data_IF_091178268639
#
_entry.id   IF_091178268639
#
_cell.length_a   1.000
_cell.length_b   1.000
_cell.length_c   1.000
_cell.angle_alpha   90.00
_cell.angle_beta   90.00
_cell.angle_gamma   90.00
#
_symmetry.space_group_name_H-M   'P 1'
#
loop_
_entity.id
_entity.type
_entity.pdbx_description
1 polymer ?
#
# COMPACT_ATOMS: atom_id res chain seq x y z
N UNK A 1 51.80 73.99 21.15
CA UNK A 1 52.59 73.58 22.41
C UNK A 1 51.88 72.70 23.39
N UNK A 2 52.92 71.35 23.72
CA UNK A 2 52.55 70.29 24.37
C UNK A 2 51.16 69.35 24.34
N UNK A 3 51.64 67.74 24.80
CA UNK A 3 52.84 67.12 25.01
C UNK A 3 52.16 65.79 25.12
N UNK A 4 53.12 64.77 24.74
CA UNK A 4 52.52 63.34 24.64
C UNK A 4 51.89 62.63 25.91
N UNK A 5 51.44 61.43 26.17
CA UNK A 5 51.87 60.42 27.45
C UNK A 5 51.28 59.46 26.47
N UNK A 6 52.18 57.98 26.56
CA UNK A 6 51.66 56.84 27.06
C UNK A 6 51.57 56.36 28.57
N UNK A 7 51.22 55.08 28.17
CA UNK A 7 51.33 54.65 29.93
C UNK A 7 50.90 53.13 29.65
N UNK A 8 51.64 52.33 30.38
CA UNK A 8 51.76 50.93 30.14
C UNK A 8 51.02 50.27 31.63
N UNK A 9 50.76 48.67 31.61
CA UNK A 9 50.85 47.75 32.64
C UNK A 9 49.74 46.83 32.35
N UNK A 10 49.58 45.66 31.79
CA UNK A 10 50.44 44.44 32.68
C UNK A 10 49.02 43.58 33.26
N UNK A 11 49.82 42.14 32.79
CA UNK A 11 49.28 40.47 33.02
C UNK A 11 48.42 40.02 34.06
N UNK A 12 47.36 39.17 33.11
CA UNK A 12 46.87 37.67 34.03
C UNK A 12 46.95 37.71 34.95
N UNK A 13 45.96 36.49 35.69
CA UNK A 13 45.53 34.79 35.35
C UNK A 13 43.95 34.96 35.90
N UNK A 14 43.58 33.45 35.66
CA UNK A 14 42.95 32.62 36.29
C UNK A 14 41.42 32.46 36.08
N UNK A 15 40.81 31.42 36.18
CA UNK A 15 40.21 30.31 36.59
C UNK A 15 38.72 29.77 36.45
N UNK A 16 38.94 28.50 35.37
CA UNK A 16 38.23 27.65 35.21
C UNK A 16 36.88 27.94 35.37
N UNK A 17 35.41 26.30 35.25
CA UNK A 17 35.03 25.74 33.92
C UNK A 17 33.52 25.73 34.85
N UNK A 18 32.63 25.65 33.33
CA UNK A 18 31.55 24.25 33.38
C UNK A 18 30.54 24.38 32.30
N UNK A 19 30.55 23.08 31.76
CA UNK A 19 29.49 22.81 31.51
C UNK A 19 27.88 23.52 31.03
N UNK A 20 27.46 22.85 29.96
CA UNK A 20 26.14 22.48 29.97
C UNK A 20 25.16 23.30 29.49
N UNK A 21 24.96 23.53 28.26
CA UNK A 21 23.76 23.60 27.37
C UNK A 21 22.63 22.86 27.23
N UNK A 22 22.28 22.34 28.37
CA UNK A 22 20.65 21.81 27.75
C UNK A 22 19.76 22.38 26.67
N UNK A 23 19.29 22.20 25.85
CA UNK A 23 18.09 22.35 25.26
C UNK A 23 17.20 21.14 25.21
N UNK A 24 16.20 21.83 25.88
CA UNK A 24 14.83 20.98 26.09
C UNK A 24 13.52 21.98 25.68
N UNK A 25 12.14 21.76 25.07
CA UNK A 25 11.76 20.03 24.77
C UNK A 25 11.17 21.07 22.81
N UNK A 26 11.00 19.75 22.46
CA UNK A 26 10.19 20.30 21.68
C UNK A 26 9.51 18.35 20.79
N UNK A 27 8.31 18.66 21.66
CA UNK A 27 7.36 17.17 21.30
C UNK A 27 6.73 17.58 19.87
N UNK A 28 7.26 16.85 19.19
CA UNK A 28 6.22 16.52 17.87
C UNK A 28 6.70 14.46 17.72
N UNK A 29 6.18 13.63 18.78
CA UNK A 29 5.44 12.53 18.48
C UNK A 29 5.24 12.14 16.90
N UNK A 30 6.11 11.71 16.10
CA UNK A 30 6.27 11.00 15.09
C UNK A 30 5.11 9.93 15.18
N UNK A 31 3.66 10.18 15.18
CA UNK A 31 2.75 9.67 14.79
C UNK A 31 2.87 9.03 13.37
N UNK A 32 2.53 7.84 13.65
CA UNK A 32 1.76 6.85 12.46
C UNK A 32 2.62 7.08 10.84
N UNK A 33 3.65 5.60 10.75
CA UNK A 33 3.47 5.45 9.30
C UNK A 33 2.80 4.05 9.13
N UNK A 34 1.51 5.02 8.40
CA UNK A 34 0.96 3.98 7.33
C UNK A 34 0.79 2.45 7.76
N UNK A 35 -0.78 2.10 7.66
CA UNK A 35 -1.10 1.08 7.80
C UNK A 35 -0.49 0.39 6.68
N UNK A 36 0.61 0.28 5.88
CA UNK A 36 1.06 -0.45 4.59
C UNK A 36 0.73 -1.94 5.03
N UNK A 37 -0.04 -2.38 4.14
CA UNK A 37 -0.22 -3.67 4.09
C UNK A 37 0.59 -4.14 3.61
N UNK A 38 1.93 -5.44 4.20
CA UNK A 38 3.48 -5.32 4.27
C UNK A 38 3.22 -6.41 3.53
N UNK A 39 2.05 -7.54 4.27
CA UNK A 39 2.52 -9.29 4.31
C UNK A 39 1.31 -9.40 3.97
N UNK A 40 1.09 -10.70 3.28
CA UNK A 40 -0.18 -11.48 2.67
C UNK A 40 -1.21 -11.28 3.95
N UNK A 41 -0.94 -11.84 5.13
CA UNK A 41 -1.60 -12.32 6.35
C UNK A 41 -1.93 -10.81 6.43
N UNK A 42 -1.53 -10.08 6.58
CA UNK A 42 -2.07 -8.13 6.98
C UNK A 42 -3.06 -8.39 5.94
N UNK A 43 -2.38 -8.50 4.53
CA UNK A 43 -3.78 -8.23 3.05
C UNK A 43 -4.92 -8.88 3.39
N UNK A 44 -4.99 -10.02 4.03
CA UNK A 44 -6.08 -11.20 4.39
C UNK A 44 -6.70 -10.22 5.45
N UNK A 45 -6.22 -9.47 6.54
CA UNK A 45 -7.01 -9.02 7.92
C UNK A 45 -7.18 -7.96 7.23
N UNK A 46 -6.89 -6.88 6.20
CA UNK A 46 -7.45 -6.04 6.24
C UNK A 46 -8.54 -6.26 5.19
N UNK A 47 -8.90 -7.32 4.36
CA UNK A 47 -10.25 -8.02 3.29
C UNK A 47 -11.25 -7.78 4.44
N UNK A 48 -10.99 -8.31 5.47
CA UNK A 48 -12.45 -9.21 6.47
C UNK A 48 -12.85 -7.77 6.87
N UNK A 49 -12.54 -6.39 7.24
CA UNK A 49 -12.61 -5.46 7.47
C UNK A 49 -13.81 -4.27 7.73
N UNK A 50 -14.15 -5.00 6.42
CA UNK A 50 -15.95 -4.46 5.98
C UNK A 50 -15.23 -2.98 4.95
N UNK A 51 -13.76 -2.45 5.62
CA UNK A 51 -13.52 -0.70 5.19
C UNK A 51 -12.48 -1.20 3.69
N UNK A 52 -11.99 -2.02 3.14
CA UNK A 52 -10.83 -2.39 2.45
C UNK A 52 -11.60 -1.37 1.10
N UNK A 53 -10.24 -1.17 0.68
CA UNK A 53 -10.07 -0.27 -0.55
C UNK A 53 -9.35 -0.84 -1.78
N UNK A 54 -10.25 -0.95 -2.87
CA UNK A 54 -9.57 -1.62 -3.93
C UNK A 54 -8.20 -1.15 -4.16
N UNK A 55 -7.79 0.29 -3.88
CA UNK A 55 -6.64 0.77 -3.97
C UNK A 55 -5.62 -0.34 -3.71
N UNK A 56 -5.62 -0.15 -2.27
CA UNK A 56 -4.48 -1.39 -1.42
C UNK A 56 -4.10 -2.63 -1.84
N UNK A 57 -5.47 -3.20 -2.65
CA UNK A 57 -4.67 -4.59 -2.99
C UNK A 57 -3.82 -4.30 -4.42
N UNK A 58 -4.48 -3.41 -5.36
CA UNK A 58 -3.22 -3.19 -6.73
C UNK A 58 -1.94 -1.98 -5.99
N UNK A 59 -1.88 -1.93 -4.69
CA UNK A 59 -0.35 -1.21 -4.11
C UNK A 59 0.01 -2.58 -3.75
N UNK A 60 -0.66 -3.52 -2.74
CA UNK A 60 -0.12 -4.78 -2.53
C UNK A 60 0.66 -5.63 -3.41
N UNK A 61 0.23 -5.73 -4.73
CA UNK A 61 0.56 -6.49 -6.03
C UNK A 61 1.63 -5.66 -6.35
N UNK A 62 1.61 -4.51 -6.42
CA UNK A 62 2.71 -3.83 -7.25
C UNK A 62 3.76 -3.80 -6.58
N UNK A 63 3.61 -3.69 -4.86
CA UNK A 63 5.13 -4.04 -3.71
C UNK A 63 5.41 -5.89 -4.17
N UNK A 64 4.67 -6.67 -4.10
CA UNK A 64 5.13 -7.64 -4.37
C UNK A 64 5.70 -8.78 -5.69
N UNK A 65 4.78 -8.52 -6.38
CA UNK A 65 4.50 -8.94 -7.40
C UNK A 65 4.84 -8.43 -8.89
N UNK A 66 5.91 -9.15 -9.59
CA UNK A 66 5.79 -9.01 -11.06
C UNK A 66 4.36 -9.41 -11.64
N UNK A 67 3.93 -8.25 -12.76
CA UNK A 67 2.63 -8.21 -13.37
C UNK A 67 2.97 -8.28 -15.17
N UNK A 68 2.17 -9.28 -15.45
CA UNK A 68 2.16 -9.43 -17.03
C UNK A 68 0.82 -9.27 -17.78
N UNK A 69 0.04 -8.33 -18.49
CA UNK A 69 -0.93 -8.53 -19.30
C UNK A 69 -1.05 -9.66 -19.49
N UNK A 70 -2.50 -10.70 -19.42
CA UNK A 70 -2.76 -11.79 -19.64
C UNK A 70 -4.08 -11.75 -19.84
N UNK A 71 -4.69 -12.79 -20.95
CA UNK A 71 -6.19 -12.21 -21.37
C UNK A 71 -6.62 -13.80 -20.27
N UNK A 72 -8.09 -13.51 -19.85
CA UNK A 72 -8.65 -14.26 -19.11
C UNK A 72 -9.85 -14.82 -19.58
N UNK A 73 -10.39 -15.80 -19.41
CA UNK A 73 -11.64 -16.33 -18.83
C UNK A 73 -12.76 -15.87 -17.28
N UNK A 74 -13.35 -15.55 -17.16
CA UNK A 74 -14.21 -15.82 -15.61
C UNK A 74 -15.72 -15.78 -15.78
N UNK A 75 -15.73 -17.34 -15.46
CA UNK A 75 -17.49 -18.00 -15.82
C UNK A 75 -18.04 -17.34 -16.91
N UNK A 76 -17.42 -17.18 -18.34
CA UNK A 76 -17.81 -17.30 -19.50
C UNK A 76 -17.50 -15.27 -19.61
N UNK A 77 -17.36 -14.45 -18.68
CA UNK A 77 -16.69 -13.21 -19.41
C UNK A 77 -15.27 -13.16 -19.68
N UNK A 78 -14.83 -13.00 -21.00
CA UNK A 78 -13.90 -13.07 -21.63
C UNK A 78 -13.08 -11.34 -21.71
N UNK A 79 -11.52 -11.72 -21.40
CA UNK A 79 -11.10 -10.40 -20.90
C UNK A 79 -9.30 -10.69 -22.16
N UNK A 80 -9.94 -9.56 -22.72
CA UNK A 80 -8.10 -9.92 -23.74
C UNK A 80 -6.85 -9.42 -22.93
N UNK A 81 -5.59 -9.33 -23.32
CA UNK A 81 -4.16 -9.18 -22.56
C UNK A 81 -4.62 -7.30 -22.47
N UNK A 82 -4.90 -7.01 -20.94
CA UNK A 82 -4.55 -5.50 -21.19
C UNK A 82 -5.99 -5.08 -20.79
N UNK A 83 -6.62 -6.20 -21.09
CA UNK A 83 -8.19 -5.34 -20.73
C UNK A 83 -8.67 -5.67 -19.26
N UNK A 84 -9.09 -4.78 -18.42
CA UNK A 84 -9.71 -5.10 -16.76
C UNK A 84 -8.31 -5.29 -16.05
N UNK A 85 -7.18 -4.45 -16.16
CA UNK A 85 -6.27 -4.97 -15.27
C UNK A 85 -6.75 -5.29 -14.20
N UNK A 86 -7.33 -4.29 -13.43
CA UNK A 86 -7.71 -4.69 -12.14
C UNK A 86 -8.41 -5.93 -11.81
N UNK A 87 -9.09 -6.06 -12.33
CA UNK A 87 -9.24 -7.77 -12.12
C UNK A 87 -8.39 -8.74 -12.68
N UNK A 88 -7.54 -8.57 -14.21
CA UNK A 88 -6.63 -9.99 -14.22
C UNK A 88 -5.76 -9.90 -12.94
N UNK A 89 -5.21 -8.53 -12.41
CA UNK A 89 -4.47 -8.93 -11.00
C UNK A 89 -5.19 -9.13 -10.07
N UNK A 90 -6.22 -8.57 -9.95
CA UNK A 90 -6.95 -9.38 -8.37
C UNK A 90 -7.10 -11.08 -8.12
N UNK A 91 -7.31 -11.29 -9.69
CA UNK A 91 -7.93 -12.46 -9.66
C UNK A 91 -6.46 -13.68 -9.76
N UNK A 92 -5.18 -12.66 -10.53
CA UNK A 92 -4.51 -13.24 -10.68
C UNK A 92 -3.79 -13.53 -9.08
N UNK A 93 -3.93 -12.49 -8.21
CA UNK A 93 -3.22 -12.86 -7.07
C UNK A 93 -3.98 -13.79 -6.45
N UNK A 94 -5.16 -13.56 -6.42
CA UNK A 94 -6.24 -14.69 -5.78
C UNK A 94 -5.67 -16.14 -5.73
N UNK A 95 -5.68 -16.31 -7.61
CA UNK A 95 -5.45 -17.85 -7.48
C UNK A 95 -4.10 -18.51 -7.08
N UNK A 96 -3.21 -17.52 -7.42
CA UNK A 96 -1.60 -17.62 -7.12
C UNK A 96 -1.83 -17.49 -5.39
N UNK A 97 -1.91 -16.91 -4.80
CA UNK A 97 -2.02 -17.08 -3.13
C UNK A 97 -3.29 -18.09 -2.50
N UNK A 98 -3.66 -18.87 -3.18
CA UNK A 98 -5.00 -19.21 -2.62
C UNK A 98 -5.65 -18.90 -1.46
N UNK A 99 -6.20 -17.43 -2.11
CA UNK A 99 -7.53 -16.94 -1.59
C UNK A 99 -8.57 -17.69 -1.53
N UNK A 100 -9.52 -17.47 -0.94
CA UNK A 100 -10.96 -18.05 -1.08
C UNK A 100 -11.84 -16.61 -1.77
N UNK A 101 -12.97 -17.67 -2.46
CA UNK A 101 -13.83 -16.40 -3.33
C UNK A 101 -13.96 -15.63 -2.31
N UNK A 102 -14.49 -15.25 -1.23
CA UNK A 102 -14.94 -14.16 -0.56
C UNK A 102 -13.84 -13.28 -0.55
N UNK A 103 -12.43 -13.86 0.12
CA UNK A 103 -11.47 -13.28 -0.04
C UNK A 103 -11.07 -12.21 -1.25
N UNK A 104 -11.34 -12.75 -2.49
CA UNK A 104 -11.13 -12.39 -3.68
C UNK A 104 -12.20 -11.31 -3.60
N UNK A 105 -13.18 -11.55 -3.54
CA UNK A 105 -14.61 -10.43 -3.61
C UNK A 105 -14.15 -9.29 -2.52
N UNK A 106 -13.62 -9.75 -1.37
CA UNK A 106 -13.58 -8.06 -0.80
C UNK A 106 -12.17 -7.34 -1.21
N UNK A 107 -11.18 -8.13 -2.27
CA UNK A 107 -10.15 -7.43 -2.33
C UNK A 107 -10.28 -7.02 -3.66
N UNK A 108 -11.70 -6.55 -4.35
CA UNK A 108 -12.39 -6.11 -4.87
C UNK A 108 -12.67 -4.31 -4.54
N UNK A 109 -12.96 -4.18 -2.73
CA UNK A 109 -13.00 -3.37 -2.63
C UNK A 109 -14.33 -2.51 -2.18
N UNK A 110 -14.33 -1.23 -2.96
CA UNK A 110 -15.69 -0.71 -3.31
C UNK A 110 -16.36 -0.73 -4.16
N UNK A 111 -15.76 -1.30 -5.06
CA UNK A 111 -16.09 -1.64 -6.50
C UNK A 111 -17.36 -3.46 -6.36
N UNK A 112 -16.76 -4.44 -5.28
CA UNK A 112 -17.55 -5.18 -4.86
C UNK A 112 -18.96 -4.79 -3.70
N UNK A 113 -18.71 -3.54 -3.15
CA UNK A 113 -19.99 -3.31 -2.54
C UNK A 113 -20.96 -2.22 -3.34
N UNK A 114 -20.15 -1.54 -4.39
CA UNK A 114 -20.86 -1.07 -5.52
C UNK A 114 -22.03 -1.92 -5.97
N UNK A 115 -21.37 -3.70 -6.88
CA UNK A 115 -21.94 -4.65 -6.74
C UNK A 115 -23.10 -4.96 -6.25
N UNK A 116 -23.05 -5.40 -4.68
CA UNK A 116 -23.96 -5.76 -3.61
C UNK A 116 -24.97 -4.55 -3.43
N UNK A 117 -24.58 -3.32 -3.95
CA UNK A 117 -25.57 -2.18 -4.03
C UNK A 117 -26.75 -2.51 -4.84
N UNK A 118 -26.28 -2.75 -6.06
CA UNK A 118 -27.01 -2.85 -7.47
C UNK A 118 -27.25 -4.04 -7.84
N UNK A 119 -27.93 -4.84 -7.20
CA UNK A 119 -28.05 -6.80 -7.66
C UNK A 119 -28.41 -6.37 -9.04
N UNK A 120 -29.42 -5.72 -9.92
CA UNK A 120 -29.96 -5.67 -10.87
C UNK A 120 -28.85 -4.95 -11.87
N UNK A 121 -27.76 -4.13 -11.52
CA UNK A 121 -26.85 -3.69 -12.40
C UNK A 121 -26.02 -4.97 -13.43
N UNK A 122 -25.43 -3.93 -14.31
CA UNK A 122 -24.57 -4.95 -15.84
C UNK A 122 -23.17 -4.34 -15.49
N UNK A 123 -22.84 -3.29 -14.67
CA UNK A 123 -21.39 -2.58 -14.06
C UNK A 123 -20.49 -3.80 -13.61
N UNK A 124 -19.36 -3.95 -13.67
CA UNK A 124 -18.28 -4.38 -13.42
C UNK A 124 -18.65 -6.28 -13.41
N UNK A 125 -18.95 -6.50 -14.72
CA UNK A 125 -18.72 -7.99 -15.57
C UNK A 125 -18.24 -8.84 -14.70
N UNK A 126 -16.79 -9.07 -14.39
CA UNK A 126 -15.90 -9.62 -13.35
C UNK A 126 -16.37 -9.76 -12.34
N UNK A 127 -16.72 -8.79 -11.57
CA UNK A 127 -16.90 -9.25 -9.81
C UNK A 127 -18.14 -10.11 -10.13
N UNK A 128 -19.36 -9.53 -10.77
CA UNK A 128 -20.75 -10.03 -11.12
C UNK A 128 -20.57 -11.89 -11.11
N UNK A 129 -19.62 -11.79 -12.53
CA UNK A 129 -19.22 -13.19 -12.53
C UNK A 129 -18.19 -14.25 -11.82
N UNK A 130 -17.77 -13.60 -10.62
CA UNK A 130 -17.31 -13.76 -9.91
C UNK A 130 -18.19 -14.62 -8.35
N UNK A 131 -18.79 -13.19 -8.32
CA UNK A 131 -20.11 -13.75 -7.75
C UNK A 131 -20.67 -15.35 -7.65
N UNK A 132 -20.82 -15.45 -9.65
CA UNK A 132 -21.43 -16.38 -9.61
C UNK A 132 -20.87 -17.69 -9.84
N UNK A 133 -19.67 -17.84 -10.11
CA UNK A 133 -18.83 -18.60 -10.20
C UNK A 133 -17.83 -19.31 -9.60
N UNK A 134 -17.50 -18.41 -8.96
CA UNK A 134 -16.32 -18.20 -7.45
C UNK A 134 -14.89 -18.15 -8.88
N UNK A 135 -13.91 -18.45 -7.97
CA UNK A 135 -12.63 -18.33 -8.26
C UNK A 135 -12.43 -19.79 -9.70
N UNK A 136 -13.46 -20.63 -8.95
CA UNK A 136 -13.36 -22.22 -10.25
C UNK A 136 -13.47 -22.00 -11.49
N UNK A 137 -14.32 -20.51 -12.24
CA UNK A 137 -14.92 -20.05 -12.83
C UNK A 137 -13.32 -19.25 -13.77
N UNK A 138 -12.51 -18.77 -13.06
CA UNK A 138 -11.55 -18.29 -13.43
C UNK A 138 -10.59 -18.76 -14.30
N UNK A 139 -10.08 -18.65 -15.53
CA UNK A 139 -8.97 -19.23 -16.20
C UNK A 139 -8.25 -18.26 -17.13
N UNK A 140 -6.67 -18.41 -16.41
CA UNK A 140 -5.76 -17.62 -17.44
C UNK A 140 -5.71 -18.26 -18.47
N UNK A 141 -5.06 -17.53 -19.91
CA UNK A 141 -4.16 -18.26 -20.09
C UNK A 141 -2.85 -18.97 -19.99
N UNK A 142 -1.96 -18.14 -19.26
CA UNK A 142 -1.05 -18.63 -18.63
C UNK A 142 -1.09 -17.15 -16.98
N UNK A 143 -0.03 -17.83 -16.49
CA UNK A 143 0.06 -16.98 -14.81
C UNK A 143 0.42 -15.40 -15.09
N UNK A 144 -0.66 -14.54 -14.61
CA UNK A 144 -0.01 -13.17 -14.96
C UNK A 144 0.64 -12.47 -13.72
N UNK A 145 0.75 -13.15 -12.71
CA UNK A 145 1.68 -12.55 -11.64
C UNK A 145 2.48 -13.51 -11.55
N UNK A 146 3.94 -13.40 -10.84
CA UNK A 146 4.96 -14.18 -10.32
C UNK A 146 5.84 -13.39 -8.76
N UNK A 147 6.11 -13.95 -7.60
CA UNK A 147 6.62 -13.09 -6.93
C UNK A 147 7.82 -12.89 -7.23
N UNK A 148 7.95 -11.44 -6.57
CA UNK A 148 9.40 -10.93 -6.46
C UNK A 148 10.24 -11.45 -5.53
N UNK A 149 11.24 -11.39 -5.91
CA UNK A 149 12.35 -12.10 -5.53
C UNK A 149 12.90 -11.80 -4.32
#
# INVERSE_FOLDING_TARGET
MMRAKRCTACPTPSGKPNTRKKPAPSSKRRLKKENLVTDLNSLRASLTSGEHVFADTLAFIAAHYSYQPQAFNNGGVENAAGQNEGSCKTLGLALLEGLSDEEALLAFGEHYRSVLATPEGSDHGNIRALIKQGLAGVKFAEQPLSRLA
#
